data_IF_892510931958
#
_entry.id   IF_892510931958
#
_cell.length_a   1.000
_cell.length_b   1.000
_cell.length_c   1.000
_cell.angle_alpha   90.00
_cell.angle_beta   90.00
_cell.angle_gamma   90.00
#
_symmetry.space_group_name_H-M   'P 1'
#
loop_
_entity.id
_entity.type
_entity.pdbx_description
1 polymer ?
#
# COMPACT_ATOMS: atom_id res chain seq x y z
N UNK A 1 -9.58 26.81 -10.78
CA UNK A 1 -10.55 25.87 -11.17
C UNK A 1 -10.54 24.58 -9.80
N UNK A 2 -11.07 23.50 -9.93
CA UNK A 2 -10.88 22.53 -8.62
C UNK A 2 -9.95 21.69 -9.18
N UNK A 3 -9.59 21.68 -10.36
CA UNK A 3 -8.21 20.67 -10.58
C UNK A 3 -7.15 21.72 -10.60
N UNK A 4 -7.12 22.76 -10.59
CA UNK A 4 -5.85 23.34 -10.29
C UNK A 4 -5.57 23.52 -8.66
N UNK A 5 -6.76 23.12 -7.70
CA UNK A 5 -6.57 22.86 -6.39
C UNK A 5 -6.30 22.36 -6.22
N UNK A 6 -6.73 21.08 -6.95
CA UNK A 6 -6.45 19.50 -6.33
C UNK A 6 -4.85 19.15 -6.81
N UNK A 7 -4.21 19.69 -8.46
CA UNK A 7 -3.11 19.56 -8.37
C UNK A 7 -1.82 20.25 -7.59
N UNK A 8 -2.63 21.45 -6.75
CA UNK A 8 -1.62 22.07 -5.70
C UNK A 8 -1.59 21.61 -4.29
N UNK A 9 -2.85 20.96 -3.90
CA UNK A 9 -2.44 20.17 -2.09
C UNK A 9 -2.09 18.52 -2.65
N UNK A 10 -2.16 18.30 -3.50
CA UNK A 10 -1.96 16.55 -4.53
C UNK A 10 0.03 16.44 -3.90
N UNK A 11 0.52 16.69 -3.81
CA UNK A 11 2.18 16.84 -3.35
C UNK A 11 2.35 16.97 -1.80
N UNK A 12 1.70 17.94 -1.53
CA UNK A 12 1.90 18.52 0.28
C UNK A 12 1.31 17.23 0.70
N UNK A 13 0.26 16.91 0.56
CA UNK A 13 -0.21 15.72 1.45
C UNK A 13 0.48 14.60 0.95
N UNK A 14 0.94 13.96 0.26
CA UNK A 14 1.84 13.03 -0.21
C UNK A 14 2.87 12.78 0.85
N UNK A 15 3.28 14.17 0.92
CA UNK A 15 4.79 14.37 1.79
C UNK A 15 4.43 14.47 3.07
N UNK A 16 3.20 15.18 3.61
CA UNK A 16 2.85 14.78 4.57
C UNK A 16 2.50 13.77 5.31
N UNK A 17 1.60 12.92 4.40
CA UNK A 17 1.09 11.48 4.96
C UNK A 17 2.45 10.79 4.94
N UNK A 18 4.04 10.51 4.07
CA UNK A 18 5.21 10.30 4.17
C UNK A 18 5.78 10.35 5.20
N UNK A 19 5.77 11.73 6.01
CA UNK A 19 6.58 12.03 7.01
C UNK A 19 5.29 10.92 8.21
N UNK A 20 4.34 11.44 8.35
CA UNK A 20 3.22 10.49 9.19
C UNK A 20 3.88 9.07 9.57
N UNK A 21 3.98 8.28 8.22
CA UNK A 21 4.15 6.72 8.20
C UNK A 21 5.57 7.12 8.70
N UNK A 22 6.44 7.47 8.46
CA UNK A 22 8.01 7.55 9.20
C UNK A 22 7.72 7.80 10.56
N UNK A 23 6.61 8.72 11.01
CA UNK A 23 6.68 9.01 12.29
C UNK A 23 6.48 7.47 13.21
N UNK A 24 5.07 7.16 12.88
CA UNK A 24 4.42 5.85 13.11
C UNK A 24 5.49 4.67 13.16
N UNK A 25 6.48 4.52 11.78
CA UNK A 25 7.52 3.72 11.73
C UNK A 25 8.51 3.43 13.05
N UNK A 26 8.68 4.44 13.54
CA UNK A 26 9.83 5.09 14.17
C UNK A 26 8.78 4.47 16.34
N UNK A 27 7.55 5.25 15.90
CA UNK A 27 7.09 4.60 17.27
C UNK A 27 6.70 3.21 17.15
N UNK A 28 6.13 2.21 16.24
CA UNK A 28 6.40 0.90 15.99
C UNK A 28 7.72 -0.11 16.29
N UNK A 29 8.63 0.82 15.74
CA UNK A 29 9.77 0.27 16.61
C UNK A 29 10.14 0.32 18.29
N UNK A 30 9.91 1.31 18.68
CA UNK A 30 9.88 1.46 20.36
C UNK A 30 9.29 0.91 20.76
N UNK A 31 8.11 0.66 20.21
CA UNK A 31 7.06 -0.36 20.92
C UNK A 31 7.22 -2.14 20.79
N UNK A 32 7.60 -2.49 19.92
CA UNK A 32 7.92 -3.71 19.44
C UNK A 32 9.12 -4.10 20.39
N UNK A 33 10.46 -3.04 20.46
CA UNK A 33 10.94 -3.23 21.05
C UNK A 33 10.63 -3.32 22.55
N UNK A 34 9.74 -3.19 23.15
CA UNK A 34 9.20 -3.11 24.53
C UNK A 34 8.20 -4.30 24.78
N UNK A 35 7.53 -4.71 23.58
CA UNK A 35 6.50 -5.60 24.15
C UNK A 35 6.68 -7.03 22.91
N UNK A 36 7.31 -6.66 21.90
CA UNK A 36 8.00 -7.98 21.08
C UNK A 36 6.41 -8.73 20.48
N UNK A 37 5.39 -7.63 20.11
CA UNK A 37 4.21 -8.37 19.67
C UNK A 37 4.34 -8.07 18.09
N UNK A 38 4.05 -9.35 17.66
CA UNK A 38 3.70 -9.44 15.92
C UNK A 38 2.82 -8.22 15.57
N UNK A 39 2.46 -7.71 15.97
CA UNK A 39 1.93 -6.45 15.34
C UNK A 39 2.49 -5.41 15.36
N UNK A 40 3.13 -5.03 15.73
CA UNK A 40 4.26 -4.06 15.55
C UNK A 40 5.54 -4.67 14.61
N UNK A 41 5.62 -5.48 13.69
CA UNK A 41 6.72 -5.87 13.06
C UNK A 41 5.57 -5.87 11.59
N UNK A 42 3.75 -6.49 11.57
CA UNK A 42 3.23 -6.24 10.54
C UNK A 42 2.71 -4.55 10.41
N UNK A 43 3.02 -3.75 11.15
CA UNK A 43 2.85 -2.26 10.67
C UNK A 43 3.69 -2.06 10.69
N UNK A 44 5.37 -2.19 10.82
CA UNK A 44 6.41 -1.99 10.30
C UNK A 44 6.67 -1.88 9.03
N UNK A 45 6.04 -3.41 8.60
CA UNK A 45 5.96 -3.94 7.25
C UNK A 45 5.43 -2.96 6.38
N UNK A 46 4.00 -2.33 6.76
CA UNK A 46 3.03 -1.66 6.30
C UNK A 46 4.11 -0.03 5.94
N UNK A 47 4.33 0.08 7.01
CA UNK A 47 4.63 1.83 7.12
C UNK A 47 5.62 1.77 6.20
N UNK A 48 6.83 0.73 5.89
CA UNK A 48 8.39 0.65 5.19
C UNK A 48 7.20 0.95 3.49
N UNK A 49 6.27 0.17 3.08
CA UNK A 49 5.61 0.41 1.98
C UNK A 49 4.75 1.12 1.94
N UNK A 50 4.54 2.15 2.75
CA UNK A 50 3.54 3.54 2.45
C UNK A 50 4.63 4.32 2.51
N UNK A 51 6.09 4.30 2.76
CA UNK A 51 7.23 5.52 2.89
C UNK A 51 7.48 5.37 1.28
N UNK A 52 7.67 4.17 0.91
CA UNK A 52 8.38 3.73 -0.44
C UNK A 52 7.36 4.29 -1.34
N UNK A 53 6.09 4.57 -1.33
CA UNK A 53 5.15 4.73 -2.44
C UNK A 53 5.30 6.34 -2.45
N UNK A 54 5.07 6.66 -1.11
CA UNK A 54 5.23 7.99 -1.27
C UNK A 54 6.51 8.90 -1.33
N UNK A 55 7.46 8.64 -1.65
CA UNK A 55 8.81 8.62 -1.64
C UNK A 55 8.98 8.40 -3.40
N UNK A 56 8.60 7.68 -4.17
CA UNK A 56 8.21 7.47 -5.08
C UNK A 56 7.28 8.91 -6.07
N UNK A 57 6.13 8.85 -5.80
CA UNK A 57 5.53 9.80 -5.92
C UNK A 57 5.77 11.15 -5.71
N UNK A 58 6.51 11.38 -4.39
CA UNK A 58 7.23 12.54 -4.24
C UNK A 58 8.23 13.03 -5.28
N UNK A 59 9.32 12.24 -5.52
CA UNK A 59 10.14 12.08 -6.14
C UNK A 59 10.00 12.06 -7.68
N UNK A 60 9.16 11.41 -8.58
CA UNK A 60 8.73 10.63 -9.92
C UNK A 60 8.92 11.68 -10.55
N UNK A 61 8.29 12.67 -10.43
CA UNK A 61 8.84 13.70 -11.55
C UNK A 61 10.06 14.22 -11.58
N UNK A 62 11.04 14.33 -10.70
CA UNK A 62 12.53 14.48 -11.15
C UNK A 62 13.01 13.30 -11.85
N UNK A 63 12.52 12.30 -11.87
CA UNK A 63 13.38 10.98 -12.51
C UNK A 63 13.10 10.89 -13.83
N UNK A 64 14.33 9.98 -14.77
CA UNK A 64 13.63 9.67 -15.98
C UNK A 64 12.78 8.53 -16.29
N UNK A 65 12.13 8.25 -17.61
CA UNK A 65 11.15 7.20 -17.51
C UNK A 65 11.16 5.88 -17.10
N UNK A 66 12.56 5.68 -17.78
CA UNK A 66 13.01 4.24 -17.23
C UNK A 66 13.16 3.73 -15.99
N UNK A 67 13.94 4.73 -15.23
CA UNK A 67 14.35 4.62 -14.06
C UNK A 67 12.76 4.73 -12.89
N UNK A 68 12.00 5.90 -13.25
CA UNK A 68 10.46 5.30 -12.80
C UNK A 68 9.63 4.43 -12.78
N UNK A 69 9.93 3.58 -13.87
CA UNK A 69 9.06 2.94 -13.93
C UNK A 69 9.86 1.65 -13.71
N UNK A 70 11.52 1.31 -13.61
CA UNK A 70 12.13 0.48 -12.40
C UNK A 70 11.02 0.50 -10.80
N UNK A 71 11.35 1.58 -10.25
CA UNK A 71 10.85 1.67 -8.79
C UNK A 71 9.24 1.85 -9.20
N UNK A 72 8.60 1.91 -10.20
CA UNK A 72 6.90 1.62 -10.19
C UNK A 72 6.76 -0.06 -10.14
N UNK A 73 7.58 -1.00 -10.48
CA UNK A 73 7.84 -2.54 -10.39
C UNK A 73 7.80 -2.63 -9.27
N UNK A 74 8.89 -2.62 -8.36
CA UNK A 74 8.66 -2.29 -7.73
C UNK A 74 7.95 -1.92 -6.47
N UNK A 75 7.32 -1.11 -6.84
CA UNK A 75 5.98 -0.47 -5.86
C UNK A 75 4.92 -1.25 -6.06
N UNK A 76 4.56 -2.15 -6.98
CA UNK A 76 3.28 -2.80 -7.56
C UNK A 76 3.43 -4.10 -6.32
N UNK A 77 5.13 -4.67 -6.66
CA UNK A 77 5.08 -5.99 -5.96
C UNK A 77 4.73 -5.46 -4.56
N UNK A 78 5.42 -4.44 -3.70
CA UNK A 78 5.18 -4.05 -2.52
C UNK A 78 3.87 -4.31 -2.25
N UNK A 79 2.87 -3.51 -3.05
CA UNK A 79 1.38 -3.57 -2.80
C UNK A 79 0.93 -5.09 -2.69
N UNK A 80 1.43 -5.57 -3.71
CA UNK A 80 0.47 -7.08 -3.81
C UNK A 80 0.74 -7.76 -2.63
N UNK A 81 1.79 -7.11 -2.15
CA UNK A 81 2.22 -7.76 -0.37
C UNK A 81 1.74 -7.02 0.38
N UNK A 82 1.71 -5.59 0.67
CA UNK A 82 1.63 -4.91 1.61
C UNK A 82 0.15 -4.60 2.09
N UNK A 83 -0.60 -5.07 0.82
CA UNK A 83 -2.09 -4.65 0.62
C UNK A 83 -2.57 -5.60 1.95
N UNK A 84 -2.41 -7.05 1.43
CA UNK A 84 -3.36 -8.05 1.70
C UNK A 84 -2.81 -8.27 3.27
N UNK A 85 -1.77 -7.69 3.76
CA UNK A 85 -0.71 -8.04 5.31
C UNK A 85 -1.47 -6.94 6.15
N UNK A 86 -2.28 -5.97 5.61
CA UNK A 86 -3.75 -5.17 6.95
C UNK A 86 -4.52 -5.97 7.19
N UNK A 87 -5.05 -7.23 6.58
CA UNK A 87 -5.76 -8.12 7.11
C UNK A 87 -5.25 -8.93 8.27
N UNK A 88 -3.79 -9.52 7.96
CA UNK A 88 -3.25 -10.03 8.85
C UNK A 88 -3.54 -9.02 10.47
N UNK A 89 -2.76 -7.98 9.78
CA UNK A 89 -2.80 -6.88 11.33
C UNK A 89 -4.26 -6.92 11.56
N UNK A 90 -4.70 -6.82 11.11
CA UNK A 90 -6.45 -6.08 11.33
C UNK A 90 -6.83 -7.52 12.74
N UNK A 91 -6.76 -8.37 12.00
CA UNK A 91 -6.56 -9.40 13.12
C UNK A 91 -5.95 -9.49 14.17
N UNK A 92 -4.53 -9.28 14.32
CA UNK A 92 -4.01 -9.07 15.40
C UNK A 92 -4.29 -7.58 16.72
N UNK A 93 -4.72 -6.71 15.65
CA UNK A 93 -5.28 -5.57 16.46
C UNK A 93 -7.16 -5.96 17.24
N UNK A 94 -7.28 -6.53 16.23
CA UNK A 94 -8.61 -6.83 16.99
C UNK A 94 -8.67 -8.21 17.85
N UNK A 95 -7.81 -8.49 18.26
CA UNK A 95 -7.01 -9.53 18.94
C UNK A 95 -8.25 -11.21 18.69
N UNK A 96 -8.60 -11.17 17.49
CA UNK A 96 -8.83 -12.38 16.76
C UNK A 96 -8.70 -13.62 17.57
N UNK A 97 -9.22 -14.46 18.26
CA UNK A 97 -9.31 -16.21 18.73
C UNK A 97 -8.22 -16.62 17.78
N UNK A 98 -7.28 -18.05 18.30
CA UNK A 98 -6.86 -18.52 17.42
C UNK A 98 -7.16 -19.31 16.08
N UNK A 99 -8.15 -19.38 16.12
CA UNK A 99 -8.82 -20.15 14.91
C UNK A 99 -9.56 -19.30 13.78
N UNK A 100 -9.84 -18.21 14.85
CA UNK A 100 -10.03 -16.91 13.64
C UNK A 100 -9.24 -16.28 12.95
N UNK A 101 -7.51 -16.18 14.01
CA UNK A 101 -6.24 -15.53 13.14
C UNK A 101 -5.90 -16.91 12.25
N UNK A 102 -6.11 -17.98 12.44
CA UNK A 102 -5.78 -19.20 11.39
C UNK A 102 -6.36 -18.69 10.15
N UNK A 103 -7.47 -18.59 10.07
CA UNK A 103 -8.63 -18.22 9.09
C UNK A 103 -8.20 -16.68 8.36
N UNK A 104 -7.65 -15.76 9.08
CA UNK A 104 -7.15 -14.51 8.46
C UNK A 104 -5.53 -14.89 8.04
N UNK A 105 -4.91 -15.63 8.24
CA UNK A 105 -3.32 -15.34 7.62
C UNK A 105 -3.92 -16.53 6.33
N UNK A 106 -4.77 -17.75 6.46
CA UNK A 106 -4.89 -18.40 4.98
C UNK A 106 -5.19 -17.18 3.81
N UNK A 107 -6.24 -16.41 4.17
CA UNK A 107 -7.09 -15.50 3.19
C UNK A 107 -6.02 -14.16 3.36
N UNK A 108 -5.11 -13.44 4.18
CA UNK A 108 -3.76 -12.82 3.61
C UNK A 108 -2.84 -13.67 2.84
N UNK A 109 -2.72 -14.93 2.92
CA UNK A 109 -1.61 -15.57 1.84
C UNK A 109 -1.78 -15.53 0.40
N UNK A 110 -3.38 -16.21 0.51
CA UNK A 110 -3.83 -16.15 -0.92
C UNK A 110 -3.81 -14.95 -1.29
N UNK A 111 -4.53 -13.54 -0.75
CA UNK A 111 -4.39 -12.49 -1.63
C UNK A 111 -2.56 -12.15 -1.61
N UNK A 112 -1.83 -12.29 -0.92
CA UNK A 112 -0.53 -12.18 -1.32
C UNK A 112 -0.31 -13.14 -2.55
N UNK A 113 -0.73 -14.41 -2.78
CA UNK A 113 -0.06 -14.92 -4.03
C UNK A 113 -1.31 -14.26 -5.39
N UNK A 114 -2.06 -13.66 -5.37
CA UNK A 114 -3.09 -13.21 -6.47
C UNK A 114 -2.45 -11.56 -6.54
N UNK A 115 -2.03 -10.99 -5.64
CA UNK A 115 -1.53 -9.74 -5.31
C UNK A 115 0.18 -9.70 -6.03
N UNK A 116 0.55 -10.63 -5.82
CA UNK A 116 2.18 -10.75 -6.21
C UNK A 116 1.88 -11.61 -8.13
N UNK A 117 1.03 -12.17 -8.40
CA UNK A 117 0.27 -12.55 -10.10
C UNK A 117 0.28 -11.45 -10.84
N UNK A 118 -1.08 -10.59 -10.03
CA UNK A 118 -1.40 -9.06 -10.86
C UNK A 118 -0.20 -8.39 -10.92
N UNK A 119 0.52 -8.42 -10.10
CA UNK A 119 2.26 -7.75 -10.42
C UNK A 119 2.97 -7.84 -10.63
N UNK A 120 3.30 -9.10 -11.45
CA UNK A 120 4.11 -9.83 -12.14
C UNK A 120 3.48 -9.37 -14.00
N UNK A 121 2.12 -9.77 -13.68
CA UNK A 121 1.27 -9.57 -15.10
C UNK A 121 0.69 -7.85 -15.67
N UNK A 122 0.64 -7.04 -14.51
CA UNK A 122 1.01 -5.61 -14.73
C UNK A 122 1.49 -4.99 -15.85
N UNK A 123 1.68 -4.93 -17.07
CA UNK A 123 2.12 -3.97 -17.66
C UNK A 123 1.99 -2.49 -17.84
N UNK A 124 3.11 -1.31 -17.62
CA UNK A 124 3.23 -0.32 -17.17
C UNK A 124 3.39 0.94 -18.26
N UNK A 125 2.56 1.53 -18.45
CA UNK A 125 2.48 2.78 -19.00
C UNK A 125 2.76 4.29 -18.54
N UNK A 126 3.66 5.39 -18.90
CA UNK A 126 3.74 6.15 -18.44
C UNK A 126 2.33 7.23 -18.55
N UNK A 127 1.68 7.64 -17.23
CA UNK A 127 1.24 8.66 -16.91
C UNK A 127 1.50 9.90 -16.14
N UNK A 128 1.21 11.07 -16.52
CA UNK A 128 1.09 12.32 -15.98
C UNK A 128 -0.54 12.86 -15.17
N UNK A 129 0.16 12.47 -14.04
CA UNK A 129 -1.18 12.57 -13.24
C UNK A 129 -0.89 14.09 -12.68
N UNK A 130 -1.78 15.34 -12.47
CA UNK A 130 -1.59 16.12 -11.55
C UNK A 130 -0.22 17.32 -12.36
N UNK A 131 -0.07 17.05 -13.11
CA UNK A 131 1.29 18.09 -13.49
C UNK A 131 2.34 18.10 -13.09
N UNK A 132 2.82 17.51 -11.61
CA UNK A 132 3.91 17.16 -11.11
C UNK A 132 3.98 15.89 -10.64
N UNK A 133 3.10 15.42 -10.86
CA UNK A 133 3.01 13.88 -10.35
C UNK A 133 3.30 13.10 -11.63
N UNK A 134 3.89 12.27 -11.84
CA UNK A 134 4.38 11.16 -12.70
C UNK A 134 4.33 9.96 -12.12
N UNK A 135 3.31 8.92 -12.82
CA UNK A 135 3.74 7.71 -12.38
C UNK A 135 3.40 6.91 -13.38
N UNK A 136 3.59 5.48 -13.03
CA UNK A 136 2.87 4.89 -14.00
C UNK A 136 1.77 4.00 -13.93
N UNK A 137 0.82 4.22 -15.29
CA UNK A 137 -0.15 3.76 -15.16
C UNK A 137 -0.28 2.27 -15.25
N UNK A 138 -1.59 1.31 -15.57
CA UNK A 138 -1.89 0.26 -16.13
C UNK A 138 -1.84 0.20 -17.64
N UNK A 139 -0.80 -0.21 -18.46
CA UNK A 139 -1.41 0.23 -19.74
C UNK A 139 -2.40 -1.31 -20.19
N UNK A 140 -3.47 -1.14 -21.71
CA UNK A 140 -4.22 -1.43 -21.79
C UNK A 140 -3.78 -3.34 -22.23
N UNK A 141 -2.73 -3.34 -22.58
CA UNK A 141 -2.29 -4.85 -23.10
C UNK A 141 -2.20 -5.58 -21.51
N UNK A 142 -2.39 -4.98 -20.46
CA UNK A 142 -2.28 -6.02 -19.01
C UNK A 142 -3.67 -6.91 -19.23
N UNK A 143 -3.59 -8.29 -18.84
CA UNK A 143 -4.38 -8.98 -18.81
C UNK A 143 -5.97 -8.41 -18.03
N UNK A 144 -6.64 -8.63 -18.42
CA UNK A 144 -8.08 -8.19 -18.06
C UNK A 144 -8.80 -8.44 -16.62
N UNK A 145 -8.47 -9.37 -16.06
CA UNK A 145 -8.49 -10.12 -14.50
C UNK A 145 -7.15 -9.03 -13.51
N UNK A 146 -6.29 -8.67 -14.39
CA UNK A 146 -5.28 -7.48 -12.91
C UNK A 146 -5.84 -6.96 -12.57
N UNK A 147 -6.56 -5.83 -13.44
CA UNK A 147 -7.26 -4.45 -12.85
C UNK A 147 -8.55 -4.87 -12.14
N UNK A 148 -9.17 -5.32 -12.24
CA UNK A 148 -10.42 -5.97 -11.11
C UNK A 148 -9.90 -6.79 -9.84
N UNK A 149 -8.95 -7.00 -10.09
CA UNK A 149 -8.18 -8.04 -9.06
C UNK A 149 -7.75 -6.99 -7.88
N UNK A 150 -6.76 -6.10 -8.68
CA UNK A 150 -5.95 -5.42 -7.60
C UNK A 150 -7.11 -4.42 -7.00
N UNK A 151 -8.04 -4.11 -8.00
CA UNK A 151 -8.91 -3.04 -7.33
C UNK A 151 -9.65 -3.76 -6.02
N UNK A 152 -9.90 -5.53 -6.32
CA UNK A 152 -10.63 -5.87 -4.86
C UNK A 152 -9.74 -5.70 -3.34
N UNK A 153 -8.52 -6.01 -4.33
CA UNK A 153 -7.41 -5.96 -3.13
C UNK A 153 -7.15 -4.99 -2.32
N UNK A 154 -7.31 -3.52 -2.89
CA UNK A 154 -7.04 -2.60 -2.34
C UNK A 154 -8.22 -2.15 -1.59
N UNK A 155 -9.50 -2.10 -2.12
CA UNK A 155 -10.90 -1.54 -1.81
C UNK A 155 -10.70 -2.34 -0.35
N UNK A 156 -11.08 -3.08 -0.93
CA UNK A 156 -11.56 -4.86 0.19
C UNK A 156 -10.48 -4.79 1.32
N UNK A 157 -9.02 -4.60 1.55
CA UNK A 157 -7.93 -4.47 2.18
C UNK A 157 -8.49 -3.34 3.61
N UNK A 158 -8.70 -2.34 2.97
CA UNK A 158 -9.02 -1.19 3.41
C UNK A 158 -10.20 -0.96 4.12
N UNK A 159 -11.86 -1.34 3.13
CA UNK A 159 -12.93 -1.48 4.01
C UNK A 159 -12.56 -2.34 5.05
N UNK A 160 -11.93 -3.18 4.65
CA UNK A 160 -12.32 -3.77 6.01
C UNK A 160 -11.54 -3.93 7.19
N UNK A 161 -10.30 -3.30 6.94
CA UNK A 161 -9.35 -2.06 8.06
C UNK A 161 -10.25 -1.20 8.49
N UNK A 162 -11.48 -0.12 7.82
CA UNK A 162 -12.16 0.55 8.60
C UNK A 162 -13.46 0.03 9.34
N UNK A 163 -13.64 -0.90 8.58
CA UNK A 163 -15.01 -1.47 9.73
C UNK A 163 -14.13 -2.17 11.12
N UNK A 164 -12.93 -2.51 11.09
CA UNK A 164 -12.50 -3.22 12.24
C UNK A 164 -11.62 -1.78 13.17
N UNK A 165 -11.38 -0.77 12.51
CA UNK A 165 -11.31 0.54 12.90
C UNK A 165 -12.33 0.75 13.66
N UNK A 166 -13.69 0.93 13.79
CA UNK A 166 -15.16 1.45 13.91
C UNK A 166 -14.86 -0.11 15.17
N UNK A 167 -15.04 -0.77 14.93
CA UNK A 167 -15.12 -1.90 16.45
C UNK A 167 -14.36 -1.90 17.40
N UNK A 168 -13.54 -1.25 16.99
CA UNK A 168 -11.82 -1.06 18.26
C UNK A 168 -12.66 0.70 18.77
N UNK A 169 -13.29 1.56 18.34
CA UNK A 169 -13.60 2.50 19.56
C UNK A 169 -15.09 2.27 20.22
#
# INVERSE_FOLDING_TARGET
GFRDFLESICLPSIIICTVLYVVIFILSIREYLKLKRLVFILLLIQCVGFVYDGLIMAIGYSMSDSVLKGFNIVRYILHGIMVPILIAFTGYALQFRRDKLYINWVVTIICIILGLAAAICTKMSMEDEFGKLKRCGIDDDTPGWVSPMDTIMNIGSVIYMLIAGIILI
#
